data_IF_250010436968
#
_entry.id   IF_250010436968
#
_cell.length_a   1.000
_cell.length_b   1.000
_cell.length_c   1.000
_cell.angle_alpha   90.00
_cell.angle_beta   90.00
_cell.angle_gamma   90.00
#
_symmetry.space_group_name_H-M   'P 1'
#
loop_
_entity.id
_entity.type
_entity.pdbx_description
1 polymer ?
#
# COMPACT_ATOMS: atom_id res chain seq x y z
N UNK A 1 -8.23 -2.43 -14.79
CA UNK A 1 -7.34 -2.10 -13.61
C UNK A 1 -7.80 -2.87 -12.73
N UNK A 2 -9.05 -2.64 -11.85
CA UNK A 2 -9.60 -3.30 -10.81
C UNK A 2 -9.88 -4.80 -11.08
N UNK A 3 -10.02 -5.22 -12.27
CA UNK A 3 -10.48 -6.65 -12.59
C UNK A 3 -9.17 -7.25 -12.27
N UNK A 4 -8.38 -7.03 -12.90
CA UNK A 4 -6.74 -7.37 -12.93
C UNK A 4 -6.69 -7.67 -11.47
N UNK A 5 -6.59 -6.65 -10.80
CA UNK A 5 -6.50 -7.29 -8.78
C UNK A 5 -7.39 -8.02 -7.91
N UNK A 6 -8.53 -8.54 -9.24
CA UNK A 6 -9.65 -9.27 -8.58
C UNK A 6 -8.53 -10.90 -9.32
N UNK A 7 -8.50 -11.10 -10.17
CA UNK A 7 -8.11 -12.45 -10.76
C UNK A 7 -6.75 -12.76 -10.14
N UNK A 8 -5.86 -11.43 -9.63
CA UNK A 8 -4.26 -11.86 -8.46
C UNK A 8 -4.54 -12.35 -7.76
N UNK A 9 -5.97 -12.07 -7.10
CA UNK A 9 -6.43 -11.85 -5.72
C UNK A 9 -6.06 -11.25 -4.72
N UNK A 10 -5.43 -10.02 -4.89
CA UNK A 10 -5.01 -9.11 -4.22
C UNK A 10 -6.02 -7.87 -3.61
N UNK A 11 -7.24 -7.70 -4.31
CA UNK A 11 -8.52 -7.27 -3.63
C UNK A 11 -9.94 -8.34 -3.41
N UNK A 12 -10.49 -7.73 -2.49
CA UNK A 12 -11.60 -8.81 -2.70
C UNK A 12 -12.63 -7.65 -2.31
N UNK A 13 -14.40 -8.15 -2.69
CA UNK A 13 -15.66 -7.14 -2.78
C UNK A 13 -15.46 -7.12 -0.76
N UNK A 14 -15.97 -6.06 -0.33
CA UNK A 14 -16.19 -5.64 1.13
C UNK A 14 -17.47 -4.75 1.25
N UNK A 15 -18.12 -5.44 2.74
CA UNK A 15 -19.46 -4.22 2.68
C UNK A 15 -18.96 -3.49 4.10
N UNK A 16 -18.00 -2.71 3.89
CA UNK A 16 -17.42 -2.11 5.22
C UNK A 16 -17.68 -0.77 5.03
N UNK A 17 -18.37 -0.21 6.15
CA UNK A 17 -18.65 1.43 6.69
C UNK A 17 -17.39 2.37 6.48
N UNK A 18 -16.49 2.01 6.07
CA UNK A 18 -15.19 3.49 6.26
C UNK A 18 -14.89 2.95 4.39
N UNK A 19 -14.93 3.97 3.76
CA UNK A 19 -14.54 3.86 2.48
C UNK A 19 -13.04 4.91 2.10
N UNK A 20 -12.63 5.07 1.46
CA UNK A 20 -11.65 5.91 0.67
C UNK A 20 -12.34 5.90 -0.88
N UNK A 21 -11.56 7.11 -0.84
CA UNK A 21 -12.31 7.51 -2.51
C UNK A 21 -11.03 7.13 -3.44
N UNK A 22 -11.45 6.67 -4.27
CA UNK A 22 -10.61 6.19 -5.80
C UNK A 22 -10.69 7.46 -6.61
N UNK A 23 -9.17 7.37 -6.89
CA UNK A 23 -8.55 8.64 -8.01
C UNK A 23 -8.00 8.00 -9.15
N UNK A 24 -8.17 8.41 -10.26
CA UNK A 24 -7.37 7.53 -11.77
C UNK A 24 -6.79 8.98 -12.06
N UNK A 25 -5.23 8.39 -12.04
CA UNK A 25 -4.27 9.36 -13.02
C UNK A 25 -3.64 9.11 -13.99
N UNK A 26 -3.83 9.82 -15.10
CA UNK A 26 -2.93 9.63 -16.57
C UNK A 26 -1.15 9.01 -15.94
N UNK A 27 -0.85 8.30 -16.12
CA UNK A 27 0.52 8.01 -16.60
C UNK A 27 1.30 8.78 -17.86
N UNK A 28 2.54 8.79 -18.03
CA UNK A 28 3.02 9.42 -19.22
C UNK A 28 2.69 8.69 -20.60
N UNK A 29 2.56 7.30 -20.14
CA UNK A 29 2.02 6.41 -21.32
C UNK A 29 0.82 6.54 -21.91
N UNK A 30 -0.07 7.06 -21.05
CA UNK A 30 -1.78 7.03 -21.49
C UNK A 30 -2.21 6.41 -20.22
N UNK A 31 -1.63 5.41 -19.78
CA UNK A 31 -2.36 4.60 -19.04
C UNK A 31 -2.95 4.87 -18.14
N UNK A 32 -3.77 4.53 -16.89
CA UNK A 32 -4.58 5.06 -15.85
C UNK A 32 -4.01 4.09 -14.69
N UNK A 33 -3.81 5.13 -13.37
CA UNK A 33 -3.02 4.51 -12.02
C UNK A 33 -4.01 5.08 -11.78
N UNK A 34 -5.40 3.65 -11.00
CA UNK A 34 -5.93 3.70 -9.37
C UNK A 34 -5.24 4.27 -8.56
N UNK A 35 -5.54 4.91 -7.74
CA UNK A 35 -5.17 5.61 -6.43
C UNK A 35 -5.93 5.94 -5.39
N UNK A 36 -5.73 4.83 -4.18
CA UNK A 36 -6.56 5.15 -3.10
C UNK A 36 -6.39 6.71 -2.18
N UNK A 37 -7.01 7.33 -1.97
CA UNK A 37 -7.20 8.25 -0.94
C UNK A 37 -7.68 8.12 0.69
N UNK A 38 -6.04 8.08 1.37
CA UNK A 38 -6.45 7.84 2.41
C UNK A 38 -6.39 8.89 3.38
N UNK A 39 -6.51 10.39 3.16
CA UNK A 39 -6.26 11.53 3.97
C UNK A 39 -7.59 11.18 5.29
N UNK A 40 -8.39 11.22 4.52
CA UNK A 40 -10.01 11.03 5.39
C UNK A 40 -9.90 9.86 6.53
N UNK A 41 -9.32 8.73 6.20
CA UNK A 41 -9.19 7.83 6.80
C UNK A 41 -8.04 7.72 7.94
N UNK A 42 -6.75 8.56 7.41
CA UNK A 42 -5.61 8.93 8.03
C UNK A 42 -5.92 9.92 9.26
N UNK A 43 -6.92 10.80 9.61
CA UNK A 43 -7.52 11.98 10.30
C UNK A 43 -7.78 11.14 11.46
N UNK A 44 -8.69 9.74 11.44
CA UNK A 44 -9.31 8.96 12.42
C UNK A 44 -8.50 8.04 13.10
N UNK A 45 -7.39 7.71 11.96
CA UNK A 45 -6.55 6.70 12.74
C UNK A 45 -5.36 6.98 13.47
N UNK A 46 -5.25 5.67 14.84
CA UNK A 46 -4.52 6.10 15.50
C UNK A 46 -3.14 5.87 14.99
N UNK A 47 -1.91 7.27 14.71
CA UNK A 47 -0.74 7.05 14.27
C UNK A 47 0.04 6.25 15.45
N UNK A 48 0.52 5.40 14.92
CA UNK A 48 1.63 4.22 15.37
C UNK A 48 3.14 5.38 15.55
N UNK A 49 3.80 5.15 16.88
CA UNK A 49 4.98 6.35 16.93
C UNK A 49 5.95 5.79 17.28
N UNK A 50 6.02 4.65 16.59
CA UNK A 50 7.31 3.80 16.41
C UNK A 50 8.13 4.55 15.27
N UNK A 51 9.65 5.22 15.80
CA UNK A 51 10.37 6.06 15.11
C UNK A 51 10.71 4.84 13.74
N UNK A 52 10.77 5.74 12.46
CA UNK A 52 11.09 5.65 11.41
C UNK A 52 13.28 5.57 10.93
N UNK A 53 13.24 4.89 11.04
CA UNK A 53 15.18 5.11 10.60
C UNK A 53 15.52 6.47 9.88
N UNK A 54 16.30 7.03 10.15
CA UNK A 54 16.60 8.24 9.23
C UNK A 54 16.96 7.32 8.39
N UNK A 55 17.08 8.09 6.89
CA UNK A 55 18.41 8.11 5.68
C UNK A 55 19.86 7.73 6.23
N UNK A 56 20.11 8.47 6.61
CA UNK A 56 21.83 8.87 7.63
C UNK A 56 21.96 7.91 8.16
N UNK A 57 21.16 7.21 9.23
CA UNK A 57 21.58 6.13 9.78
C UNK A 57 21.45 4.79 9.10
N UNK A 58 20.71 5.02 8.29
CA UNK A 58 20.98 3.61 7.23
C UNK A 58 21.95 3.69 5.94
N UNK A 59 22.56 4.59 5.77
CA UNK A 59 23.95 4.76 5.41
C UNK A 59 25.10 4.50 6.12
N UNK A 60 25.03 4.86 7.66
CA UNK A 60 26.20 4.46 8.32
C UNK A 60 26.27 2.79 8.21
N UNK A 61 25.06 2.26 8.46
CA UNK A 61 25.05 0.42 8.49
C UNK A 61 26.09 0.33 7.41
N UNK A 62 25.88 0.85 6.54
CA UNK A 62 26.76 0.17 5.08
C UNK A 62 27.98 0.56 5.64
N UNK A 63 28.61 1.44 6.59
CA UNK A 63 29.68 1.37 6.72
C UNK A 63 30.76 0.54 7.02
N UNK A 64 32.00 0.68 6.14
CA UNK A 64 33.50 -1.19 6.25
C UNK A 64 32.88 -2.47 5.43
N UNK A 65 31.09 -1.81 4.54
CA UNK A 65 31.13 -2.74 3.48
C UNK A 65 31.68 -2.37 2.04
N UNK A 66 32.19 -3.74 1.21
CA UNK A 66 32.88 -3.57 0.10
C UNK A 66 32.34 -4.34 -0.81
N UNK A 67 31.01 -4.74 -0.47
CA UNK A 67 30.39 -5.58 -1.66
C UNK A 67 28.55 -4.80 -1.35
N UNK A 68 28.05 -4.57 -2.52
CA UNK A 68 26.91 -4.25 -2.40
C UNK A 68 25.83 -4.90 -2.89
N UNK A 69 24.96 -5.53 -2.95
CA UNK A 69 23.89 -5.83 -3.57
C UNK A 69 22.19 -5.31 -3.64
N UNK A 70 21.94 -4.74 -4.48
CA UNK A 70 20.09 -3.90 -4.73
C UNK A 70 19.10 -5.28 -5.02
N UNK A 71 18.14 -5.39 -4.18
CA UNK A 71 17.07 -5.92 -5.22
C UNK A 71 15.81 -5.49 -5.11
N UNK A 72 15.09 -5.32 -5.97
CA UNK A 72 14.48 -4.58 -6.39
C UNK A 72 12.98 -5.50 -5.88
N UNK A 73 11.90 -5.67 -5.04
CA UNK A 73 11.06 -6.14 -5.02
C UNK A 73 9.92 -5.93 -6.05
N UNK A 74 9.60 -7.11 -6.66
CA UNK A 74 8.14 -6.78 -7.73
C UNK A 74 6.82 -6.72 -6.72
N UNK A 75 6.28 -5.79 -6.91
CA UNK A 75 4.98 -5.07 -6.71
C UNK A 75 4.89 -5.65 -4.73
N UNK A 76 6.31 -4.86 -4.33
CA UNK A 76 6.59 -4.28 -3.13
C UNK A 76 5.46 -4.07 -2.08
N UNK A 77 4.53 -3.16 -2.36
CA UNK A 77 3.53 -2.56 -1.26
C UNK A 77 2.71 -3.15 -1.58
N UNK A 78 2.55 -4.90 -2.11
CA UNK A 78 1.13 -5.57 -2.20
C UNK A 78 1.67 -6.77 -1.69
N UNK A 79 3.16 -6.80 -1.05
CA UNK A 79 3.41 -8.65 -0.35
C UNK A 79 3.18 -8.35 0.67
N UNK A 80 2.98 -7.22 1.44
CA UNK A 80 2.44 -7.05 2.77
C UNK A 80 0.70 -7.87 3.03
N UNK A 81 0.14 -8.39 3.69
CA UNK A 81 -0.63 -9.10 4.16
C UNK A 81 -1.78 -8.06 5.30
N UNK A 82 -2.55 -7.55 4.96
CA UNK A 82 -3.40 -6.84 5.78
C UNK A 82 -3.61 -7.71 7.33
N UNK A 83 -3.57 -7.51 8.20
CA UNK A 83 -3.91 -8.52 9.44
C UNK A 83 -5.45 -8.67 9.38
N UNK A 84 -6.07 -10.15 9.78
CA UNK A 84 -7.81 -10.51 9.35
C UNK A 84 -8.62 -9.43 9.67
N UNK A 85 -8.63 -8.89 11.24
CA UNK A 85 -8.59 -8.29 12.26
C UNK A 85 -9.29 -6.26 11.38
N UNK A 86 -7.76 -6.04 10.51
CA UNK A 86 -8.19 -5.04 10.28
C UNK A 86 -8.50 -4.66 8.48
N UNK A 87 -8.78 -6.27 8.27
CA UNK A 87 -9.01 -5.76 6.58
C UNK A 87 -10.74 -4.94 6.65
N UNK A 88 -11.73 -5.23 7.49
CA UNK A 88 -13.03 -4.50 7.48
C UNK A 88 -12.52 -3.06 7.47
N UNK A 89 -11.48 -2.65 7.73
CA UNK A 89 -11.24 -1.10 8.25
C UNK A 89 -10.20 -0.31 6.68
N UNK A 90 -10.15 -0.99 5.75
CA UNK A 90 -9.10 -0.46 4.69
C UNK A 90 -10.23 -0.29 3.14
N UNK A 91 -11.25 -0.66 3.37
CA UNK A 91 -12.10 -0.60 1.89
C UNK A 91 -12.11 0.68 1.12
N UNK A 92 -11.80 0.44 -0.20
CA UNK A 92 -11.84 1.97 -0.88
C UNK A 92 -13.54 1.98 -1.43
N UNK A 93 -13.53 2.99 -2.22
CA UNK A 93 -14.97 3.57 -2.32
C UNK A 93 -15.98 2.33 -3.53
N UNK A 94 -14.94 1.39 -4.38
CA UNK A 94 -15.71 0.48 -5.06
C UNK A 94 -15.97 -0.72 -3.95
N UNK A 95 -15.85 -0.55 -3.22
CA UNK A 95 -16.37 -1.79 -1.89
C UNK A 95 -15.35 -3.02 -2.26
N UNK A 96 -14.03 -2.28 -2.25
CA UNK A 96 -13.37 -3.47 -2.09
C UNK A 96 -11.87 -3.61 -0.97
N UNK A 97 -11.10 -4.62 -0.62
CA UNK A 97 -10.53 -4.44 0.22
C UNK A 97 -9.34 -4.90 -0.36
N UNK A 98 -7.63 -4.60 0.09
CA UNK A 98 -6.97 -5.36 -0.03
C UNK A 98 -6.63 -6.20 1.05
N UNK A 99 -6.13 -7.24 0.31
CA UNK A 99 -5.89 -8.09 1.07
C UNK A 99 -4.89 -9.19 1.27
N UNK A 100 -4.52 -8.93 0.04
CA UNK A 100 -3.10 -9.76 -0.31
C UNK A 100 -1.74 -8.93 -0.63
N UNK A 101 -0.58 -9.36 -0.56
CA UNK A 101 0.30 -8.47 -1.25
C UNK A 101 1.55 -9.91 -1.58
#
# INVERSE_FOLDING_TARGET
MCIDFLDKGFIRPSISQWGAPVLFVKKKDGSLRMCIDYRQLNKVTIKNKYPIPRIDDLFDQLQGASHFSKIDLRSGYYQLRVRDNDIPKQPSELGMVIINF
#
